data_IF_821598034361
#
_entry.id   IF_821598034361
#
_cell.length_a   1.000
_cell.length_b   1.000
_cell.length_c   1.000
_cell.angle_alpha   90.00
_cell.angle_beta   90.00
_cell.angle_gamma   90.00
#
_symmetry.space_group_name_H-M   'P 1'
#
loop_
_entity.id
_entity.type
_entity.pdbx_description
1 polymer ?
#
# COMPACT_ATOMS: atom_id res chain seq x y z
N UNK A 1 -6.57 15.41 -3.55
CA UNK A 1 -5.55 15.28 -3.20
C UNK A 1 -5.92 14.06 -2.37
N UNK A 2 -5.39 12.81 -2.56
CA UNK A 2 -4.95 11.54 -2.34
C UNK A 2 -4.13 10.74 -1.40
N UNK A 3 -4.33 11.29 -0.05
CA UNK A 3 -3.03 10.42 0.92
C UNK A 3 -3.31 8.88 0.71
N UNK A 4 -2.20 8.38 0.06
CA UNK A 4 -2.28 6.80 0.47
C UNK A 4 -1.14 6.39 1.32
N UNK A 5 -1.73 5.88 2.51
CA UNK A 5 -0.34 5.25 3.31
C UNK A 5 0.47 3.74 2.86
N UNK A 6 1.53 3.36 2.22
CA UNK A 6 2.48 2.67 2.40
C UNK A 6 2.95 2.02 3.63
N UNK A 7 3.36 0.69 3.70
CA UNK A 7 3.89 0.14 4.90
C UNK A 7 4.89 -0.60 4.11
N UNK A 8 6.51 -0.24 4.50
CA UNK A 8 7.79 -1.28 4.47
C UNK A 8 7.47 -1.95 5.48
N UNK A 9 7.60 -3.67 4.51
CA UNK A 9 7.85 -4.89 5.32
C UNK A 9 9.16 -5.70 4.95
N UNK A 10 9.49 -6.41 5.43
CA UNK A 10 10.72 -7.51 5.43
C UNK A 10 9.63 -8.61 5.58
N UNK A 11 9.99 -9.62 4.05
CA UNK A 11 9.49 -10.91 4.20
C UNK A 11 10.64 -11.73 5.10
N UNK A 12 10.22 -13.10 5.40
CA UNK A 12 11.03 -13.83 6.07
C UNK A 12 12.15 -14.80 5.37
N UNK A 13 11.89 -14.06 3.93
CA UNK A 13 12.52 -15.08 2.39
C UNK A 13 13.86 -14.11 2.15
N UNK A 14 13.79 -12.89 3.18
CA UNK A 14 15.01 -11.91 2.82
C UNK A 14 14.27 -10.70 2.08
N UNK A 15 13.00 -10.76 1.03
CA UNK A 15 12.62 -9.81 0.12
C UNK A 15 12.21 -9.03 0.57
N UNK A 16 12.81 -7.53 0.36
CA UNK A 16 11.84 -6.59 1.22
C UNK A 16 10.81 -5.69 0.45
N UNK A 17 9.91 -4.97 0.67
CA UNK A 17 8.45 -4.29 0.15
C UNK A 17 8.05 -3.21 0.75
N UNK A 18 8.22 -2.34 -0.07
CA UNK A 18 7.66 -0.94 0.51
C UNK A 18 6.63 -0.58 0.29
N UNK A 19 5.24 -1.93 -0.75
CA UNK A 19 4.56 -1.22 -1.41
C UNK A 19 2.88 -1.83 -0.37
N UNK A 20 3.02 -2.32 0.63
CA UNK A 20 2.01 -3.27 1.64
C UNK A 20 1.09 -2.06 2.05
N UNK A 21 -0.26 -2.38 1.78
CA UNK A 21 -1.25 -2.16 2.32
C UNK A 21 -1.27 -1.73 3.65
N UNK A 22 -2.09 -0.97 4.36
CA UNK A 22 -2.17 -1.49 5.92
C UNK A 22 -3.51 -2.34 6.43
N UNK A 23 -4.62 -2.42 4.73
CA UNK A 23 -5.57 -3.43 4.72
C UNK A 23 -5.35 -4.75 5.12
N UNK A 24 -4.28 -4.81 4.29
CA UNK A 24 -3.51 -6.22 3.88
C UNK A 24 -3.22 -7.16 5.44
N UNK A 25 -2.40 -6.39 6.25
CA UNK A 25 -2.30 -6.96 7.93
C UNK A 25 -3.78 -7.44 7.99
N UNK A 26 -3.24 -8.73 8.32
CA UNK A 26 -3.97 -9.73 9.05
C UNK A 26 -4.12 -9.65 10.51
N UNK A 27 -2.83 -9.33 10.65
CA UNK A 27 -2.22 -9.46 11.90
C UNK A 27 -2.25 -8.65 13.66
N UNK A 28 -2.83 -7.10 12.54
CA UNK A 28 -3.16 -6.17 13.68
C UNK A 28 -4.58 -5.52 12.82
N UNK A 29 -5.39 -4.64 13.05
CA UNK A 29 -5.86 -4.03 12.54
C UNK A 29 -5.16 -2.32 12.36
N UNK A 30 -4.62 -1.84 11.53
CA UNK A 30 -3.25 -1.35 11.50
C UNK A 30 -4.03 -0.06 10.69
N UNK A 31 -5.35 -0.03 10.28
CA UNK A 31 -6.08 0.89 9.52
C UNK A 31 -7.13 1.41 11.30
N UNK A 32 -7.43 0.76 11.88
CA UNK A 32 -7.94 1.63 13.08
C UNK A 32 -6.94 2.09 14.64
N UNK A 33 -5.84 0.79 14.71
CA UNK A 33 -5.05 1.36 16.13
C UNK A 33 -3.86 1.80 15.77
N UNK A 34 -3.51 2.01 14.41
CA UNK A 34 -2.68 2.48 13.45
C UNK A 34 -1.02 1.78 13.60
N UNK A 35 -0.24 2.29 12.72
CA UNK A 35 1.36 1.32 12.17
C UNK A 35 1.68 0.92 13.82
N UNK A 36 2.16 -0.88 13.09
CA UNK A 36 3.18 -1.15 14.17
C UNK A 36 4.29 -0.90 14.69
N UNK A 37 5.18 -1.12 15.66
CA UNK A 37 6.31 -0.39 15.92
C UNK A 37 7.41 -1.27 14.54
N UNK A 38 8.21 -0.31 14.59
CA UNK A 38 9.48 -1.04 13.83
C UNK A 38 10.15 -2.15 13.89
N UNK A 39 9.81 -3.47 13.49
CA UNK A 39 10.78 -4.28 14.10
C UNK A 39 9.79 -5.99 14.33
N UNK A 40 8.55 -5.09 14.59
CA UNK A 40 7.52 -5.93 15.22
C UNK A 40 7.06 -7.20 13.38
N UNK A 41 7.07 -8.26 13.58
CA UNK A 41 6.39 -9.12 13.18
C UNK A 41 5.30 -9.35 12.48
N UNK A 42 4.62 -9.47 11.34
CA UNK A 42 3.09 -9.10 10.96
C UNK A 42 2.83 -9.86 9.94
N UNK A 43 1.95 -10.17 10.16
CA UNK A 43 0.91 -11.12 9.34
C UNK A 43 0.15 -10.60 8.30
N UNK A 44 0.62 -10.26 6.64
CA UNK A 44 -0.34 -9.69 5.66
C UNK A 44 -1.11 -11.06 4.73
N UNK A 45 -2.31 -10.66 4.41
CA UNK A 45 -2.80 -11.59 3.12
C UNK A 45 -2.41 -10.91 1.53
N UNK A 46 -1.35 -11.59 0.85
CA UNK A 46 -0.86 -10.95 -0.36
C UNK A 46 -2.01 -10.94 -1.82
N UNK A 47 -1.80 -10.41 -2.87
CA UNK A 47 -2.61 -10.18 -3.76
C UNK A 47 -3.69 -11.81 -4.08
N UNK A 48 -2.44 -12.62 -4.07
CA UNK A 48 -2.62 -14.25 -4.17
C UNK A 48 -3.63 -14.79 -3.23
N UNK A 49 -4.14 -14.45 -2.20
CA UNK A 49 -4.52 -14.75 -1.00
C UNK A 49 -3.65 -15.08 0.01
N UNK A 50 -2.70 -15.45 -0.07
CA UNK A 50 -1.54 -16.45 0.71
C UNK A 50 -1.11 -15.38 1.74
N UNK A 51 -1.17 -16.28 2.88
CA UNK A 51 -0.69 -15.24 4.36
C UNK A 51 0.75 -15.45 4.68
N UNK A 52 1.27 -14.08 4.17
CA UNK A 52 2.83 -13.86 4.29
C UNK A 52 3.55 -13.15 5.47
N UNK A 53 4.16 -13.95 6.25
CA UNK A 53 4.89 -13.26 7.23
C UNK A 53 5.89 -12.55 7.34
N UNK A 54 6.12 -10.76 7.55
CA UNK A 54 6.76 -10.35 7.48
C UNK A 54 7.09 -8.80 8.08
N UNK A 55 8.20 -8.55 8.55
CA UNK A 55 8.87 -7.50 9.81
C UNK A 55 8.27 -6.21 8.97
N UNK A 56 7.74 -5.56 9.93
CA UNK A 56 7.54 -4.24 9.74
C UNK A 56 8.77 -3.30 9.87
N UNK A 57 8.79 -2.43 9.18
CA UNK A 57 10.00 -1.60 8.85
C UNK A 57 9.56 -0.08 9.35
N UNK A 58 8.56 0.09 8.23
CA UNK A 58 8.46 1.64 8.68
C UNK A 58 7.01 2.25 7.61
N UNK A 59 6.02 3.14 8.28
CA UNK A 59 5.08 3.81 7.57
C UNK A 59 5.26 4.90 6.35
N UNK A 60 5.34 4.48 5.36
CA UNK A 60 5.35 5.87 4.21
C UNK A 60 4.67 6.45 4.19
N UNK A 61 4.12 7.77 4.28
CA UNK A 61 2.80 8.20 3.52
C UNK A 61 3.03 9.23 2.52
N UNK A 62 2.54 8.36 1.22
CA UNK A 62 3.07 8.90 -0.33
C UNK A 62 1.70 9.67 -0.63
N UNK A 63 1.55 10.91 -1.38
CA UNK A 63 0.82 11.96 -1.89
C UNK A 63 0.50 11.33 -3.03
N UNK A 64 -0.53 10.83 -3.70
CA UNK A 64 -1.06 10.04 -4.70
C UNK A 64 -1.67 11.99 -5.54
N UNK A 65 -0.91 11.98 -6.35
CA UNK A 65 -1.59 13.02 -7.57
C UNK A 65 -2.73 12.10 -8.15
N UNK A 66 -3.91 12.17 -7.99
CA UNK A 66 -4.94 11.45 -8.84
C UNK A 66 -5.08 12.70 -10.15
N UNK A 67 -4.30 12.34 -11.19
CA UNK A 67 -4.73 13.21 -12.24
C UNK A 67 -5.79 12.89 -12.71
N UNK A 68 -6.86 13.57 -12.22
CA UNK A 68 -8.11 13.98 -12.70
C UNK A 68 -8.06 14.28 -14.13
N UNK A 69 -7.74 13.16 -15.43
CA UNK A 69 -6.99 13.52 -16.80
C UNK A 69 -8.74 13.81 -17.07
N UNK A 70 -9.49 16.03 -17.16
CA UNK A 70 -10.18 16.14 -17.86
C UNK A 70 -10.50 15.81 -19.11
N UNK A 71 -11.15 15.98 -19.63
CA UNK A 71 -11.78 14.86 -21.25
C UNK A 71 -11.04 15.81 -21.86
N UNK A 72 -9.59 15.83 -22.38
CA UNK A 72 -9.74 16.07 -23.99
C UNK A 72 -10.73 15.15 -25.02
N UNK A 73 -11.84 15.44 -25.00
CA UNK A 73 -12.48 14.82 -25.84
C UNK A 73 -12.77 16.15 -26.59
N UNK A 74 -12.26 16.63 -27.76
CA UNK A 74 -11.67 17.89 -28.49
C UNK A 74 -11.25 17.22 -29.63
N UNK A 75 -11.48 16.08 -30.09
CA UNK A 75 -11.77 15.42 -31.63
C UNK A 75 -12.50 16.06 -32.36
N UNK A 76 -12.29 17.21 -33.42
CA UNK A 76 -13.01 17.60 -34.42
C UNK A 76 -12.47 16.70 -35.73
N UNK A 77 -13.85 15.81 -36.49
CA UNK A 77 -13.49 15.39 -37.13
C UNK A 77 -14.31 16.30 -38.31
N UNK A 78 -13.92 16.25 -39.30
CA UNK A 78 -14.20 17.49 -40.56
C UNK A 78 -15.13 16.74 -41.71
N UNK A 79 -16.22 17.47 -41.74
CA UNK A 79 -16.49 17.02 -43.22
C UNK A 79 -17.26 18.49 -43.77
#
# INVERSE_FOLDING_TARGET
>A
MTTQTFYEVNFDDGSYSDNVYPESIISRDCIQLGPPPEGEMVQLQWTDGIIYKAKFIAAQISQIYQVSMEEYARVSCQR
#
